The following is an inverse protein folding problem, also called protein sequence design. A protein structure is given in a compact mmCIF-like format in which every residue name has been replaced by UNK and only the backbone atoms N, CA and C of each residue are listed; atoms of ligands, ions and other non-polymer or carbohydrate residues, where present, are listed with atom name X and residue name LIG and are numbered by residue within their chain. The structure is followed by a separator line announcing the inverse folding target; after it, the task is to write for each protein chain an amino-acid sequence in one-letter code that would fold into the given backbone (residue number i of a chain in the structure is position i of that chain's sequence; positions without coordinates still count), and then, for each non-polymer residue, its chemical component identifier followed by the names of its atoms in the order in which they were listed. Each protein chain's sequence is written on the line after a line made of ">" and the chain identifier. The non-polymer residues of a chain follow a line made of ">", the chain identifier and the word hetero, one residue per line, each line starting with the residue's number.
data_IF_456347718095
#
_entry.id   IF_456347718095
#
_cell.length_a   1.000
_cell.length_b   1.000
_cell.length_c   1.000
_cell.angle_alpha   90.00
_cell.angle_beta   90.00
_cell.angle_gamma   90.00
#
_symmetry.space_group_name_H-M   'P 1'
#
loop_
_entity.id
_entity.type
_entity.pdbx_description
1 polymer ?
#
# COMPACT_ATOMS: atom_id res chain seq x y z
N UNK A 1 2.03 -14.38 -5.42
CA UNK A 1 3.59 -14.34 -5.35
C UNK A 1 4.59 -15.06 -6.55
N UNK A 2 4.13 -15.44 -7.27
CA UNK A 2 4.67 -16.43 -8.10
C UNK A 2 5.93 -15.25 -9.53
N UNK A 3 5.02 -14.18 -9.18
CA UNK A 3 5.86 -12.90 -10.22
C UNK A 3 7.00 -12.38 -9.11
N UNK A 4 6.81 -11.81 -8.08
CA UNK A 4 8.03 -11.47 -7.22
C UNK A 4 8.59 -12.80 -7.07
N UNK A 5 8.70 -14.12 -7.15
CA UNK A 5 9.46 -15.03 -6.83
C UNK A 5 10.66 -15.26 -8.05
N UNK A 6 9.95 -15.07 -9.03
CA UNK A 6 10.97 -14.82 -10.50
C UNK A 6 11.86 -13.29 -10.30
N UNK A 7 11.67 -12.23 -9.80
CA UNK A 7 12.29 -11.55 -9.24
C UNK A 7 13.63 -11.44 -8.84
N UNK A 8 14.86 -11.11 -8.95
CA UNK A 8 15.82 -10.74 -8.54
C UNK A 8 16.56 -9.61 -8.06
N UNK A 9 15.36 -8.80 -8.30
CA UNK A 9 15.23 -7.26 -7.76
C UNK A 9 14.57 -7.16 -6.21
N UNK A 10 14.21 -8.30 -5.54
CA UNK A 10 13.21 -8.18 -4.42
C UNK A 10 14.00 -7.79 -3.38
N UNK A 11 13.73 -6.79 -2.56
CA UNK A 11 14.72 -6.62 -0.95
C UNK A 11 14.24 -6.27 0.05
N UNK A 12 12.27 -6.63 0.08
CA UNK A 12 11.43 -6.80 0.80
C UNK A 12 10.68 -8.11 1.47
N UNK A 13 10.21 -8.34 2.11
CA UNK A 13 9.52 -9.60 2.74
C UNK A 13 7.93 -9.32 2.05
N UNK A 14 7.19 -10.34 1.55
CA UNK A 14 5.92 -10.54 0.63
C UNK A 14 5.19 -12.22 1.04
N UNK A 15 4.18 -12.46 1.02
CA UNK A 15 3.61 -13.20 1.09
C UNK A 15 2.44 -13.35 0.45
N UNK A 16 1.64 -14.56 0.57
CA UNK A 16 0.53 -14.69 -0.03
C UNK A 16 -0.02 -15.92 -1.42
N UNK A 17 -1.10 -16.32 -1.53
CA UNK A 17 -2.47 -15.36 -1.09
C UNK A 17 -2.47 -15.88 0.41
N UNK A 18 -3.17 -15.14 1.27
CA UNK A 18 -3.64 -15.16 2.78
C UNK A 18 -5.06 -13.84 2.77
N UNK A 19 -5.12 -14.50 3.99
CA UNK A 19 -6.62 -13.65 4.78
C UNK A 19 -5.64 -12.33 5.46
N UNK A 20 -6.69 -11.08 5.65
CA UNK A 20 -5.91 -10.23 6.66
C UNK A 20 -5.51 -10.70 7.67
N UNK A 21 -6.14 -11.66 8.80
CA UNK A 21 -6.32 -12.69 9.97
C UNK A 21 -4.86 -13.43 10.25
N UNK A 22 -4.50 -13.64 9.07
CA UNK A 22 -3.48 -14.42 9.14
C UNK A 22 -1.77 -13.32 9.09
N UNK A 23 -1.89 -12.75 8.15
CA UNK A 23 -1.27 -11.34 7.77
C UNK A 23 -1.05 -10.80 9.04
N UNK A 24 -2.03 -9.89 9.62
CA UNK A 24 -1.69 -9.35 10.88
C UNK A 24 -1.94 -9.78 11.97
N UNK A 25 -1.76 -11.20 12.43
CA UNK A 25 -1.62 -11.91 13.78
C UNK A 25 -0.38 -13.02 13.70
N UNK A 26 0.73 -13.07 14.46
CA UNK A 26 1.99 -13.55 14.36
C UNK A 26 1.12 -15.18 14.71
N UNK A 27 0.95 -14.84 16.10
CA UNK A 27 -0.24 -16.52 16.70
C UNK A 27 -0.56 -17.35 15.70
N UNK A 28 -1.49 -16.62 14.61
CA UNK A 28 -2.19 -17.45 14.03
C UNK A 28 -1.35 -17.54 12.55
N UNK A 29 -0.26 -16.98 12.22
CA UNK A 29 0.65 -16.97 11.09
C UNK A 29 1.58 -18.74 12.18
N UNK A 30 1.67 -18.86 13.09
CA UNK A 30 2.51 -20.07 13.10
C UNK A 30 2.23 -21.28 12.41
N UNK A 31 1.30 -21.57 12.26
CA UNK A 31 0.41 -22.73 11.52
C UNK A 31 0.72 -22.43 10.49
N UNK A 32 1.25 -21.38 9.69
CA UNK A 32 2.10 -21.06 8.30
C UNK A 32 3.37 -21.53 8.36
N UNK A 33 3.99 -22.28 8.03
CA UNK A 33 5.62 -22.69 8.75
C UNK A 33 6.44 -22.48 7.25
N UNK A 34 5.59 -21.65 6.05
CA UNK A 34 6.09 -21.84 5.46
C UNK A 34 6.16 -20.18 5.09
N UNK A 35 5.61 -19.29 5.53
CA UNK A 35 5.66 -18.21 5.67
C UNK A 35 6.72 -17.18 4.98
N UNK A 36 7.03 -15.95 4.74
CA UNK A 36 8.73 -15.67 4.40
C UNK A 36 8.26 -14.51 5.53
N UNK A 37 7.18 -13.83 6.19
CA UNK A 37 6.92 -12.43 7.27
C UNK A 37 7.66 -12.97 8.25
N UNK A 38 8.71 -11.96 8.79
CA UNK A 38 9.05 -12.35 10.08
C UNK A 38 8.59 -11.55 11.37
N UNK A 39 7.39 -11.01 10.62
CA UNK A 39 6.29 -10.24 11.35
C UNK A 39 5.40 -9.77 10.84
N UNK A 40 4.18 -9.39 11.31
CA UNK A 40 2.91 -8.34 11.18
C UNK A 40 2.96 -7.58 9.85
N UNK A 41 2.44 -8.19 8.90
CA UNK A 41 2.18 -7.25 7.70
C UNK A 41 1.81 -5.82 7.81
N UNK A 42 3.04 -5.41 7.26
CA UNK A 42 2.63 -3.59 7.65
C UNK A 42 2.06 -2.78 6.40
N UNK A 43 1.51 -3.98 4.85
CA UNK A 43 1.23 -3.66 3.25
C UNK A 43 0.28 -4.89 3.29
N UNK A 44 -1.01 -4.17 3.05
CA UNK A 44 -1.74 -4.88 2.16
C UNK A 44 -2.28 -4.84 0.84
N UNK A 45 -2.02 -5.68 0.30
CA UNK A 45 -2.30 -5.76 -1.27
C UNK A 45 -4.32 -6.68 -1.37
N UNK A 46 -4.97 -6.01 -1.96
CA UNK A 46 -6.11 -6.53 -1.92
C UNK A 46 -6.17 -7.18 -3.03
N UNK A 47 -7.19 -7.83 -3.82
CA UNK A 47 -7.25 -8.38 -5.05
C UNK A 47 -8.13 -7.08 -6.33
N UNK A 48 -8.39 -6.23 -5.28
CA UNK A 48 -9.29 -5.37 -6.49
C UNK A 48 -9.68 -4.10 -5.81
N UNK A 49 -10.12 -3.02 -6.91
CA UNK A 49 -10.53 -1.72 -6.44
C UNK A 49 -11.58 -1.51 -5.35
N UNK A 50 -12.52 -2.30 -5.28
CA UNK A 50 -14.10 -2.57 -4.70
C UNK A 50 -13.40 -3.09 -3.09
N UNK A 51 -12.81 -4.34 -3.30
CA UNK A 51 -11.98 -4.57 -1.85
C UNK A 51 -11.31 -4.05 -0.93
N UNK A 52 -10.34 -2.63 -1.62
CA UNK A 52 -9.30 -2.08 -1.42
C UNK A 52 -10.18 -0.89 -0.57
N UNK A 53 -11.08 -0.31 -1.57
CA UNK A 53 -12.22 0.58 -1.38
C UNK A 53 -13.12 0.46 0.08
N UNK A 54 -13.45 -0.74 0.01
CA UNK A 54 -14.46 -1.18 1.42
C UNK A 54 -13.29 -1.24 2.41
N UNK A 55 -12.54 -1.66 2.61
CA UNK A 55 -11.92 -2.31 3.73
C UNK A 55 -11.04 -1.19 4.45
N UNK A 56 -10.55 -0.25 3.19
CA UNK A 56 -9.91 1.39 3.75
C UNK A 56 -11.19 2.19 4.22
N UNK A 57 -12.11 2.01 4.26
CA UNK A 57 -13.38 3.02 4.84
C UNK A 57 -13.94 1.83 6.17
N UNK A 58 -14.10 0.91 6.01
CA UNK A 58 -14.11 -0.37 6.74
C UNK A 58 -12.98 0.27 8.70
N UNK A 59 -11.74 0.12 8.08
CA UNK A 59 -10.68 0.38 8.35
C UNK A 59 -10.86 2.09 9.43
N UNK A 60 -11.32 3.03 8.69
CA UNK A 60 -11.40 4.31 9.05
C UNK A 60 -12.41 4.29 10.03
N UNK A 61 -13.29 3.79 9.51
CA UNK A 61 -15.03 4.00 10.08
C UNK A 61 -14.82 3.43 11.73
N UNK A 62 -14.54 2.16 11.45
CA UNK A 62 -14.74 1.24 13.13
C UNK A 62 -13.66 1.31 13.37
N UNK A 63 -11.96 1.47 13.04
CA UNK A 63 -11.10 1.20 13.64
C UNK A 63 -10.81 2.50 14.26
N UNK A 64 -11.35 3.59 13.76
CA UNK A 64 -10.93 4.49 14.33
C UNK A 64 -9.44 5.64 13.73
N UNK A 65 -8.76 4.94 13.17
CA UNK A 65 -7.63 4.82 12.15
C UNK A 65 -7.67 6.20 11.08
N UNK A 66 -6.22 6.76 11.12
CA UNK A 66 -6.58 8.16 10.27
C UNK A 66 -6.61 7.73 9.28
N UNK A 67 -7.12 7.72 8.20
CA UNK A 67 -6.75 7.74 6.99
C UNK A 67 -6.42 8.26 6.07
N UNK A 68 -5.49 8.31 5.28
CA UNK A 68 -4.43 9.35 4.73
C UNK A 68 -4.44 9.22 2.90
N UNK A 69 -5.51 9.54 2.23
CA UNK A 69 -5.44 9.27 1.04
C UNK A 69 -6.60 9.79 0.49
N UNK A 70 -7.34 9.84 -0.98
CA UNK A 70 -5.99 8.71 -1.95
C UNK A 70 -4.49 9.15 -2.16
N UNK A 71 -3.89 8.21 -2.18
CA UNK A 71 -1.89 8.34 -2.45
C UNK A 71 -2.17 8.12 -4.00
N UNK A 72 -1.77 8.89 -5.00
CA UNK A 72 -1.58 8.59 -6.36
C UNK A 72 0.20 7.99 -6.52
N UNK A 73 0.81 6.94 -7.27
CA UNK A 73 1.84 6.67 -7.68
C UNK A 73 1.99 6.23 -9.14
N UNK A 74 3.10 6.10 -9.44
CA UNK A 74 3.46 5.50 -11.07
C UNK A 74 3.09 6.65 -11.88
N UNK A 75 2.68 7.43 -11.73
CA UNK A 75 2.50 8.86 -12.49
C UNK A 75 3.85 8.78 -13.22
N UNK A 76 4.02 9.64 -14.50
CA UNK A 76 5.26 10.44 -14.97
C UNK A 76 5.46 11.44 -14.04
N UNK A 77 4.53 12.61 -13.86
CA UNK A 77 4.60 13.60 -12.61
C UNK A 77 4.26 13.28 -11.83
N UNK A 78 4.49 13.98 -10.47
CA UNK A 78 3.71 13.84 -9.05
C UNK A 78 2.53 14.80 -9.04
N UNK A 79 0.99 13.76 -8.86
CA UNK A 79 0.08 14.66 -9.44
C UNK A 79 -1.02 14.22 -7.93
N UNK A 80 -1.55 14.74 -6.98
CA UNK A 80 -2.60 14.45 -6.32
C UNK A 80 -4.20 14.97 -5.98
N UNK A 81 -4.93 13.89 -6.04
CA UNK A 81 -6.21 14.55 -6.64
C UNK A 81 -7.28 14.49 -5.28
N UNK A 82 -7.38 15.81 -4.94
CA UNK A 82 -8.38 16.19 -3.53
C UNK A 82 -10.00 15.76 -4.42
N UNK A 83 -10.53 15.10 -2.90
CA UNK A 83 -12.07 14.73 -3.17
C UNK A 83 -12.71 16.11 -3.14
N UNK A 84 -13.52 16.25 -3.52
CA UNK A 84 -14.58 16.91 -3.72
C UNK A 84 -15.34 17.10 -2.20
N UNK A 85 -14.86 18.30 -1.31
CA UNK A 85 -15.47 18.22 0.17
C UNK A 85 -14.43 18.01 1.25
N UNK A 86 -12.77 17.92 0.53
CA UNK A 86 -11.73 17.42 1.36
C UNK A 86 -11.47 18.82 2.28
N UNK A 87 -10.87 18.69 3.94
CA UNK A 87 -10.86 19.27 4.47
C UNK A 87 -9.07 20.15 4.07
N UNK A 88 -9.20 21.29 4.87
CA UNK A 88 -8.07 22.24 4.43
C UNK A 88 -6.96 21.63 4.53
N UNK A 89 -6.89 20.44 5.56
CA UNK A 89 -5.69 20.02 6.31
C UNK A 89 -5.50 18.51 5.28
N UNK A 90 -6.51 18.42 4.73
CA UNK A 90 -6.72 17.10 3.58
C UNK A 90 -5.59 17.92 2.34
N UNK A 91 -6.61 19.07 2.20
CA UNK A 91 -5.77 19.47 1.08
C UNK A 91 -4.57 19.91 1.10
N UNK A 92 -4.04 20.49 2.19
CA UNK A 92 -2.18 20.74 2.77
C UNK A 92 -1.50 19.58 2.57
N UNK A 93 -2.12 18.41 3.27
CA UNK A 93 -1.25 17.30 3.22
C UNK A 93 -0.85 16.47 1.56
N UNK A 94 -2.19 16.67 0.30
CA UNK A 94 -1.95 16.12 -0.98
C UNK A 94 -1.24 16.76 -1.45
N UNK A 95 -0.97 18.61 -0.88
CA UNK A 95 -0.07 19.21 -1.82
C UNK A 95 1.37 18.93 -1.51
N UNK A 96 1.73 18.94 -0.09
CA UNK A 96 2.86 18.31 0.06
C UNK A 96 3.47 16.82 -0.16
N UNK A 97 2.42 16.29 -0.46
CA UNK A 97 3.23 14.61 -1.00
C UNK A 97 3.01 14.98 -2.43
N UNK A 98 2.47 16.16 -3.11
CA UNK A 98 2.33 16.08 -4.33
C UNK A 98 4.45 17.05 -4.60
N UNK A 99 4.35 17.77 -3.43
CA UNK A 99 5.63 18.95 -3.87
C UNK A 99 6.90 17.79 -3.97
N UNK A 100 6.92 17.15 -2.58
CA UNK A 100 7.44 16.23 -1.86
C UNK A 100 8.06 15.01 -3.25
N UNK A 101 7.03 14.36 -3.90
CA UNK A 101 7.12 13.92 -5.04
C UNK A 101 7.08 12.34 -4.42
N UNK A 102 6.84 11.66 -3.61
CA UNK A 102 6.28 10.32 -2.76
C UNK A 102 7.18 8.96 -3.95
N UNK A 103 6.69 9.42 -5.08
CA UNK A 103 7.31 8.06 -6.55
C UNK A 103 9.04 8.71 -7.01
N UNK A 104 9.35 9.64 -6.78
CA UNK A 104 10.77 9.50 -7.60
C UNK A 104 11.42 8.67 -7.62
N UNK A 105 11.59 7.40 -6.89
CA UNK A 105 12.63 6.50 -6.54
C UNK A 105 11.91 5.36 -8.02
N UNK A 106 10.63 5.03 -7.72
CA UNK A 106 9.80 4.43 -9.03
C UNK A 106 10.16 5.20 -10.56
N UNK A 107 10.29 6.05 -10.48
CA UNK A 107 10.03 7.16 -11.88
C UNK A 107 11.19 6.94 -12.38
N UNK A 108 12.49 6.84 -11.30
CA UNK A 108 13.79 6.57 -11.68
C UNK A 108 14.07 4.89 -11.83
N UNK A 109 13.34 4.12 -11.77
CA UNK A 109 13.56 2.62 -12.11
C UNK A 109 12.83 2.67 -13.37
N UNK A 110 11.83 2.97 -13.81
CA UNK A 110 10.57 2.78 -14.76
C UNK A 110 11.18 3.84 -15.91
N UNK A 111 12.33 4.91 -16.18
CA UNK A 111 12.65 5.00 -16.86
C UNK A 111 14.69 4.21 -17.50
N UNK A 112 14.50 3.28 -16.43
CA UNK A 112 15.59 2.33 -17.21
C UNK A 112 15.16 1.57 -17.27
N UNK A 113 14.07 0.96 -16.91
CA UNK A 113 13.30 -0.20 -17.63
C UNK A 113 12.69 -0.01 -19.21
N UNK A 114 12.42 0.79 -19.73
CA UNK A 114 12.15 1.32 -20.91
C UNK A 114 13.50 1.86 -21.92
#
# INVERSE_FOLDING_TARGET
>A
VEILDRRHDVDFEYEGEMTPRVALNEDVRSIYPFSRLKGEANVLITPGVHSAGISTKLVGELGGATVIGPVLIGLEHSVQIAQVGARVGDVVVLAAMAAYGLDQEHRSWAKKAG
#
